data_IF_788962357039
#
_entry.id   IF_788962357039
#
_cell.length_a   1.000
_cell.length_b   1.000
_cell.length_c   1.000
_cell.angle_alpha   90.00
_cell.angle_beta   90.00
_cell.angle_gamma   90.00
#
_symmetry.space_group_name_H-M   'P 1'
#
loop_
_entity.id
_entity.type
_entity.pdbx_description
1 polymer ?
#
# COMPACT_ATOMS: atom_id res chain seq x y z
N UNK A 1 -14.10 -15.68 -2.55
CA UNK A 1 -14.41 -16.58 -2.31
C UNK A 1 -14.29 -16.97 -1.01
N UNK A 2 -13.11 -16.69 -0.30
CA UNK A 2 -13.22 -16.63 0.95
C UNK A 2 -13.86 -15.28 2.01
N UNK A 3 -14.48 -15.50 3.11
CA UNK A 3 -15.47 -14.28 3.75
C UNK A 3 -14.43 -14.08 4.98
N UNK A 4 -14.33 -13.22 5.72
CA UNK A 4 -14.12 -12.72 6.94
C UNK A 4 -15.16 -12.75 7.83
N UNK A 5 -16.21 -13.01 7.62
CA UNK A 5 -17.51 -13.67 8.12
C UNK A 5 -18.06 -14.53 8.30
N UNK A 6 -17.80 -15.46 7.58
CA UNK A 6 -18.40 -16.99 7.38
C UNK A 6 -17.09 -18.08 6.91
N UNK A 7 -16.83 -18.77 7.62
CA UNK A 7 -15.95 -20.06 6.97
C UNK A 7 -16.68 -20.47 5.61
N UNK A 8 -15.74 -21.12 4.89
CA UNK A 8 -15.45 -21.64 4.06
C UNK A 8 -15.09 -22.65 3.42
N UNK A 9 -16.34 -24.08 3.36
CA UNK A 9 -15.87 -25.22 3.68
C UNK A 9 -14.54 -25.95 2.32
N UNK A 10 -13.50 -26.45 2.57
CA UNK A 10 -12.68 -27.29 1.81
C UNK A 10 -12.85 -27.64 0.50
N UNK A 11 -14.25 -28.43 0.65
CA UNK A 11 -14.60 -29.27 -0.77
C UNK A 11 -14.87 -28.38 -1.45
N UNK A 12 -15.59 -27.04 -0.97
CA UNK A 12 -16.34 -25.78 -1.81
C UNK A 12 -15.09 -25.23 -2.35
N UNK A 13 -14.08 -25.28 -2.16
CA UNK A 13 -12.72 -24.45 -2.74
C UNK A 13 -12.24 -25.20 -2.87
N UNK A 14 -11.92 -26.72 -3.13
CA UNK A 14 -11.35 -27.57 -4.15
C UNK A 14 -12.34 -27.55 -5.55
N UNK A 15 -13.46 -27.73 -5.36
CA UNK A 15 -14.54 -27.52 -6.65
C UNK A 15 -14.49 -26.33 -7.04
N UNK A 16 -14.29 -25.63 -6.88
CA UNK A 16 -14.21 -23.84 -7.52
C UNK A 16 -12.88 -23.63 -8.65
N UNK A 17 -11.62 -24.44 -7.60
CA UNK A 17 -10.35 -24.58 -7.98
C UNK A 17 -9.74 -25.42 -9.18
N UNK A 18 -10.56 -26.49 -9.15
CA UNK A 18 -10.52 -27.79 -10.03
C UNK A 18 -9.10 -28.38 -9.57
N UNK A 19 -9.40 -28.35 -8.19
CA UNK A 19 -7.92 -29.12 -7.56
C UNK A 19 -8.11 -29.56 -6.05
N UNK A 20 -7.37 -30.80 -5.67
CA UNK A 20 -7.82 -31.83 -4.98
C UNK A 20 -8.07 -31.56 -3.51
N UNK A 21 -8.49 -31.58 -2.56
CA UNK A 21 -8.51 -31.21 -1.21
C UNK A 21 -7.20 -31.15 -0.28
N UNK A 22 -6.86 -32.24 -0.68
CA UNK A 22 -5.52 -32.74 -0.14
C UNK A 22 -4.45 -31.12 -0.65
N UNK A 23 -4.51 -30.68 -1.73
CA UNK A 23 -3.68 -29.83 -2.37
C UNK A 23 -4.39 -28.70 -1.34
N UNK A 24 -5.59 -28.45 -1.65
CA UNK A 24 -6.04 -27.20 -0.90
C UNK A 24 -5.76 -26.97 0.62
N UNK A 25 -5.61 -27.78 1.29
CA UNK A 25 -5.35 -28.42 2.73
C UNK A 25 -4.04 -27.67 3.24
N UNK A 26 -3.35 -27.95 1.90
CA UNK A 26 -1.52 -27.99 1.99
C UNK A 26 -1.50 -26.38 1.95
N UNK A 27 -2.02 -25.81 0.64
CA UNK A 27 -2.50 -24.11 0.64
C UNK A 27 -2.24 -23.36 1.36
N UNK A 28 -3.61 -24.30 2.41
CA UNK A 28 -4.62 -23.45 3.70
C UNK A 28 -3.69 -23.41 4.68
N UNK A 29 -2.47 -24.56 5.09
CA UNK A 29 -1.79 -24.27 5.78
C UNK A 29 -0.56 -24.01 5.77
N UNK A 30 0.07 -23.60 4.32
CA UNK A 30 0.79 -22.41 4.13
C UNK A 30 0.08 -21.44 4.34
N UNK A 31 -1.10 -20.35 4.25
CA UNK A 31 -1.78 -19.47 4.06
C UNK A 31 -2.01 -19.40 5.50
N UNK A 32 -2.28 -20.48 6.42
CA UNK A 32 -2.81 -20.01 7.62
C UNK A 32 -1.39 -19.88 9.09
N UNK A 33 -0.35 -20.75 8.11
CA UNK A 33 1.13 -20.15 8.77
C UNK A 33 1.18 -18.58 8.76
N UNK A 34 1.48 -18.33 7.69
CA UNK A 34 1.46 -16.75 7.15
C UNK A 34 0.36 -15.95 7.54
N UNK A 35 -0.69 -16.17 8.52
CA UNK A 35 -1.33 -15.68 8.96
C UNK A 35 -2.76 -15.18 8.24
N UNK A 36 -3.02 -15.59 6.89
CA UNK A 36 -3.79 -14.95 6.04
C UNK A 36 -4.98 -15.66 6.14
N UNK A 37 -5.38 -16.63 6.72
CA UNK A 37 -6.56 -17.31 6.48
C UNK A 37 -6.45 -17.85 7.81
N UNK A 38 -7.70 -18.10 9.12
CA UNK A 38 -7.42 -18.74 10.11
C UNK A 38 -8.83 -19.77 9.79
N UNK A 39 -8.12 -21.39 10.11
CA UNK A 39 -8.85 -22.39 10.01
C UNK A 39 -9.85 -22.95 11.47
N UNK A 40 -10.72 -23.73 10.56
CA UNK A 40 -12.05 -23.82 11.98
C UNK A 40 -12.29 -25.41 11.50
N UNK A 41 -13.21 -25.51 12.78
CA UNK A 41 -13.59 -27.10 12.37
C UNK A 41 -14.82 -26.95 11.04
N UNK A 42 -14.73 -26.24 10.58
CA UNK A 42 -16.02 -26.35 9.45
C UNK A 42 -15.54 -25.66 8.58
N UNK A 43 -13.89 -25.21 8.05
CA UNK A 43 -13.50 -24.41 7.03
C UNK A 43 -12.15 -23.94 7.17
N UNK A 44 -12.88 -22.78 6.22
CA UNK A 44 -11.22 -21.30 6.38
C UNK A 44 -12.21 -20.13 6.02
N UNK A 45 -11.64 -19.46 6.96
CA UNK A 45 -12.49 -18.26 6.74
C UNK A 45 -10.98 -17.10 6.43
N UNK A 46 -10.77 -15.83 6.18
CA UNK A 46 -10.42 -15.14 5.87
C UNK A 46 -9.96 -14.26 6.97
N UNK A 47 -8.91 -14.12 7.97
CA UNK A 47 -8.50 -13.60 8.85
C UNK A 47 -9.26 -12.40 9.42
N UNK A 48 -10.05 -12.12 9.92
CA UNK A 48 -10.37 -10.69 10.32
C UNK A 48 -9.76 -9.72 11.54
N UNK A 49 -8.17 -10.15 11.47
CA UNK A 49 -7.35 -9.62 11.93
C UNK A 49 -6.42 -8.41 11.31
N UNK A 50 -7.52 -7.79 10.22
CA UNK A 50 -7.02 -6.54 9.81
C UNK A 50 -6.81 -5.54 10.94
N UNK A 51 -7.59 -5.48 11.92
CA UNK A 51 -6.68 -4.73 12.87
C UNK A 51 -5.16 -5.34 13.53
N UNK A 52 -4.78 -6.17 12.83
CA UNK A 52 -3.49 -6.94 13.75
C UNK A 52 -2.09 -5.46 13.05
N UNK A 53 -1.98 -4.90 14.43
CA UNK A 53 -0.84 -3.55 14.13
C UNK A 53 0.42 -3.83 13.55
N UNK A 54 0.33 -5.38 13.04
CA UNK A 54 1.64 -6.00 12.45
C UNK A 54 1.48 -6.99 11.09
N UNK A 55 0.68 -6.50 10.64
CA UNK A 55 0.29 -7.56 9.67
C UNK A 55 1.69 -7.19 8.20
N UNK A 56 2.21 -8.68 8.01
CA UNK A 56 3.65 -8.96 7.07
C UNK A 56 2.99 -8.13 5.62
N UNK A 57 4.21 -7.69 5.53
CA UNK A 57 3.55 -6.99 3.92
C UNK A 57 3.12 -8.21 2.87
N UNK A 58 3.33 -8.94 2.70
CA UNK A 58 2.76 -10.21 1.83
C UNK A 58 1.29 -10.66 1.90
N UNK A 59 1.02 -10.26 3.28
CA UNK A 59 -0.95 -10.22 3.39
C UNK A 59 -1.38 -8.86 2.65
N UNK A 60 -0.49 -7.73 3.40
CA UNK A 60 -1.28 -6.49 2.69
C UNK A 60 -0.95 -6.19 1.51
N UNK A 61 -0.44 -6.85 0.48
CA UNK A 61 -0.24 -6.66 -0.55
C UNK A 61 -1.21 -7.49 -1.20
N UNK A 62 -2.12 -8.68 -0.65
CA UNK A 62 -3.20 -9.54 -1.08
C UNK A 62 -4.71 -9.15 -0.87
N UNK A 63 -4.50 -8.13 0.32
CA UNK A 63 -5.54 -7.59 0.98
C UNK A 63 -6.49 -6.11 0.38
N UNK A 64 -7.52 -6.05 -0.38
CA UNK A 64 -8.07 -4.95 -0.90
C UNK A 64 -7.63 -4.72 -2.23
N UNK A 65 -7.36 -6.25 -2.78
CA UNK A 65 -6.45 -5.74 -4.63
C UNK A 65 -7.54 -5.44 -5.11
N UNK A 66 -8.72 -5.22 -5.35
CA UNK A 66 -9.52 -4.75 -6.15
C UNK A 66 -9.87 -3.09 -5.77
N UNK A 67 -9.97 -2.92 -4.39
CA UNK A 67 -9.77 -1.14 -4.05
C UNK A 67 -8.95 -0.32 -4.89
N UNK A 68 -7.32 -1.56 -3.90
CA UNK A 68 -6.45 -0.48 -4.17
C UNK A 68 -5.99 -0.71 -5.91
N UNK A 69 -6.09 -1.46 -6.97
CA UNK A 69 -6.28 -1.02 -7.90
C UNK A 69 -7.64 0.20 -8.74
N UNK A 70 -8.53 0.46 -8.19
CA UNK A 70 -9.07 1.46 -8.59
C UNK A 70 -8.43 2.47 -8.18
N UNK A 71 -7.88 2.80 -7.18
CA UNK A 71 -7.13 3.92 -6.21
C UNK A 71 -6.48 4.47 -7.52
N UNK A 72 -5.74 3.67 -7.60
CA UNK A 72 -4.23 3.16 -8.74
C UNK A 72 -4.25 3.94 -9.87
N UNK A 73 -5.85 3.30 -10.33
CA UNK A 73 -6.40 4.01 -11.74
C UNK A 73 -6.71 5.15 -11.76
N UNK A 74 -7.48 5.47 -10.39
CA UNK A 74 -7.88 7.19 -10.42
C UNK A 74 -6.63 7.84 -10.01
N UNK A 75 -5.69 7.52 -9.34
CA UNK A 75 -4.30 8.08 -8.72
C UNK A 75 -3.28 8.43 -10.79
N UNK A 76 -3.04 7.19 -11.23
CA UNK A 76 -2.48 7.53 -12.76
C UNK A 76 -3.51 8.60 -13.34
N UNK A 77 -4.63 8.62 -13.62
CA UNK A 77 -4.89 10.19 -14.30
C UNK A 77 -4.50 11.55 -13.91
N UNK A 78 -4.03 11.58 -12.84
CA UNK A 78 -2.93 12.36 -12.34
C UNK A 78 -1.88 13.30 -13.11
N UNK A 79 -1.11 12.20 -13.15
CA UNK A 79 0.10 11.87 -13.94
C UNK A 79 0.00 11.88 -16.01
N UNK A 80 0.96 13.14 -15.57
CA UNK A 80 1.09 13.39 -17.35
C UNK A 80 2.67 13.27 -17.89
N UNK A 81 2.94 13.17 -18.73
CA UNK A 81 4.36 12.57 -19.30
C UNK A 81 5.15 13.44 -19.11
N UNK A 82 6.27 13.16 -18.58
CA UNK A 82 7.59 14.06 -18.65
C UNK A 82 6.99 14.47 -17.11
N UNK A 83 5.94 13.89 -16.30
CA UNK A 83 6.33 13.86 -14.39
C UNK A 83 7.39 13.32 -14.31
N UNK A 84 8.08 13.95 -12.60
CA UNK A 84 8.77 13.48 -11.96
C UNK A 84 7.71 13.20 -10.44
N UNK A 85 7.79 11.64 -10.02
CA UNK A 85 6.87 11.02 -9.21
C UNK A 85 8.17 10.86 -8.11
N UNK A 86 7.50 10.84 -6.36
CA UNK A 86 7.76 10.33 -5.94
C UNK A 86 6.97 9.88 -4.79
N UNK A 87 7.13 7.97 -5.11
CA UNK A 87 6.29 7.05 -4.33
C UNK A 87 6.62 6.27 -3.28
N UNK A 88 5.80 6.03 -2.26
CA UNK A 88 6.29 5.31 -1.12
C UNK A 88 6.40 3.29 -1.93
N UNK A 89 6.83 3.38 -0.57
CA UNK A 89 7.10 1.70 -0.43
C UNK A 89 5.30 1.17 -0.23
N UNK A 90 4.64 1.86 -0.15
CA UNK A 90 3.70 0.89 0.58
C UNK A 90 2.69 0.04 -0.45
N UNK A 91 1.53 -0.86 -0.43
CA UNK A 91 1.45 -1.99 -1.12
C UNK A 91 0.18 -1.51 -2.24
N UNK A 92 -0.37 -0.29 -1.59
CA UNK A 92 -1.56 0.55 -2.41
C UNK A 92 -0.99 1.23 -3.38
N UNK A 93 0.48 1.62 -3.84
CA UNK A 93 1.22 2.49 -4.45
C UNK A 93 1.90 1.38 -5.27
N UNK A 94 2.40 -0.28 -4.66
CA UNK A 94 2.74 -0.84 -6.31
C UNK A 94 1.80 -1.31 -7.21
N UNK A 95 0.36 -0.66 -6.84
CA UNK A 95 -0.56 -0.71 -7.89
C UNK A 95 -0.11 -0.09 -8.66
N UNK A 96 0.47 0.91 -8.89
CA UNK A 96 0.54 2.08 -9.85
C UNK A 96 1.50 1.52 -10.95
N UNK A 97 2.26 0.68 -10.62
CA UNK A 97 3.02 0.88 -11.53
C UNK A 97 2.63 0.11 -12.76
N UNK A 98 1.62 -0.70 -13.11
CA UNK A 98 1.11 -1.29 -14.41
C UNK A 98 0.58 0.09 -15.37
N UNK A 99 0.07 1.53 -14.66
CA UNK A 99 -0.54 2.27 -15.23
C UNK A 99 0.60 3.67 -15.70
N UNK A 100 1.98 2.87 -15.37
CA UNK A 100 2.91 4.06 -15.91
C UNK A 100 3.32 3.65 -17.22
N UNK A 101 2.98 2.47 -17.46
CA UNK A 101 4.02 1.89 -18.69
C UNK A 101 3.86 2.38 -20.32
N UNK A 102 2.42 3.24 -19.87
CA UNK A 102 2.13 4.07 -21.35
C UNK A 102 2.25 5.41 -21.32
N UNK A 103 2.80 6.15 -20.23
CA UNK A 103 3.41 7.46 -19.70
C UNK A 103 4.89 7.41 -20.46
N UNK A 104 4.99 8.89 -21.04
CA UNK A 104 6.45 8.94 -21.80
C UNK A 104 7.15 9.72 -20.80
N UNK A 105 8.75 9.50 -21.01
CA UNK A 105 9.54 10.36 -19.92
C UNK A 105 9.08 10.74 -18.54
N UNK A 106 8.31 9.87 -18.12
CA UNK A 106 8.05 9.61 -16.50
C UNK A 106 9.26 9.28 -15.97
N UNK A 107 9.71 9.61 -14.40
CA UNK A 107 10.69 9.18 -13.64
C UNK A 107 9.92 8.90 -12.50
N UNK A 108 10.10 7.67 -12.01
CA UNK A 108 9.89 7.31 -10.44
C UNK A 108 10.99 7.53 -9.54
N UNK A 109 10.66 7.81 -8.11
CA UNK A 109 11.80 7.96 -7.21
C UNK A 109 10.85 7.38 -6.66
N UNK A 110 11.62 6.17 -5.65
CA UNK A 110 10.99 5.68 -5.06
C UNK A 110 11.93 4.60 -3.73
N UNK A 111 11.55 4.86 -2.70
CA UNK A 111 11.98 3.95 -1.78
C UNK A 111 11.61 2.39 -1.42
N UNK A 112 10.88 1.77 -2.31
CA UNK A 112 10.05 0.59 -1.90
C UNK A 112 10.71 0.13 -3.45
N UNK A 113 11.55 -1.78 -2.57
CA UNK A 113 12.05 -2.02 -3.08
C UNK A 113 11.18 -3.12 -4.53
N UNK A 114 9.76 -3.09 -4.59
CA UNK A 114 8.58 -3.92 -4.90
C UNK A 114 8.11 -3.10 -5.85
N UNK A 115 8.60 -2.08 -5.78
CA UNK A 115 7.64 -1.37 -6.82
C UNK A 115 8.70 -0.73 -7.72
N UNK A 116 10.01 -0.63 -7.40
CA UNK A 116 10.92 -0.77 -8.15
C UNK A 116 11.00 -2.31 -9.08
N UNK A 117 11.03 -2.86 -8.57
CA UNK A 117 11.20 -4.14 -9.91
C UNK A 117 10.09 -4.12 -10.52
N UNK A 118 9.03 -4.09 -10.11
CA UNK A 118 7.31 -3.96 -10.56
C UNK A 118 7.56 -2.86 -11.97
N UNK A 119 7.88 -1.28 -11.94
CA UNK A 119 8.48 -0.37 -12.45
C UNK A 119 9.50 -0.75 -13.30
N UNK A 120 10.28 -1.46 -13.49
CA UNK A 120 11.38 -2.41 -14.32
C UNK A 120 11.25 -3.23 -15.05
N UNK A 121 9.51 -3.69 -14.68
CA UNK A 121 9.27 -5.13 -15.44
C UNK A 121 8.35 -4.59 -16.91
N UNK A 122 8.27 -2.96 -16.65
CA UNK A 122 7.08 -1.98 -17.11
C UNK A 122 7.97 -1.53 -18.28
N UNK A 123 9.43 -1.16 -18.30
CA UNK A 123 10.18 -0.32 -18.77
C UNK A 123 10.55 0.86 -18.06
N UNK A 124 9.41 1.69 -17.03
CA UNK A 124 9.37 2.80 -16.14
C UNK A 124 10.64 3.26 -15.62
N UNK A 125 10.94 4.58 -15.93
CA UNK A 125 12.41 4.86 -15.59
C UNK A 125 12.48 5.25 -14.04
N UNK A 126 13.49 4.20 -13.29
CA UNK A 126 12.79 4.73 -11.87
C UNK A 126 14.66 4.67 -10.86
N UNK A 127 14.48 5.86 -9.73
CA UNK A 127 15.43 5.99 -8.98
C UNK A 127 15.19 5.34 -7.81
N UNK A 128 16.39 4.91 -6.89
CA UNK A 128 15.83 4.05 -5.79
C UNK A 128 17.07 5.24 -4.66
N UNK A 129 16.04 5.20 -3.29
CA UNK A 129 16.76 6.17 -2.45
C UNK A 129 17.87 5.87 -1.95
N UNK A 130 18.14 4.20 -1.74
CA UNK A 130 19.30 3.97 -1.35
C UNK A 130 18.72 3.94 0.17
N UNK A 131 19.78 3.70 1.32
CA UNK A 131 19.70 3.69 2.95
C UNK A 131 19.30 2.16 3.11
N UNK A 132 18.95 2.12 4.65
CA UNK A 132 18.86 0.73 5.00
C UNK A 132 17.37 0.05 4.84
N UNK A 133 17.65 -1.68 4.33
CA UNK A 133 16.37 -1.82 3.91
C UNK A 133 15.55 -2.76 5.18
N UNK A 134 14.57 -1.79 5.69
CA UNK A 134 13.51 -2.57 6.24
C UNK A 134 12.96 -3.60 5.90
N UNK A 135 13.27 -4.54 6.15
CA UNK A 135 12.29 -5.97 5.51
C UNK A 135 11.27 -6.73 5.97
N UNK A 136 10.51 -6.26 7.08
CA UNK A 136 9.26 -6.39 7.29
C UNK A 136 8.15 -5.26 6.13
N UNK A 137 8.45 -4.92 5.17
CA UNK A 137 8.08 -3.75 4.72
C UNK A 137 8.75 -3.57 3.13
N UNK A 138 10.14 -4.09 3.37
CA UNK A 138 10.78 -3.73 1.68
C UNK A 138 10.81 -2.35 0.96
N UNK A 139 11.00 -1.65 2.17
CA UNK A 139 11.70 -0.07 2.04
C UNK A 139 12.58 0.17 2.47
N UNK A 140 13.22 0.90 1.98
CA UNK A 140 14.36 1.60 1.91
C UNK A 140 14.21 2.81 3.21
N UNK A 141 14.85 3.05 4.72
CA UNK A 141 14.75 4.03 4.85
C UNK A 141 16.25 4.35 5.73
N UNK A 142 16.22 5.81 6.20
CA UNK A 142 17.81 5.93 7.02
C UNK A 142 18.18 7.53 6.73
N UNK A 143 19.19 8.04 6.83
CA UNK A 143 19.78 9.13 6.68
C UNK A 143 19.87 9.64 5.60
N UNK A 144 20.69 7.84 4.77
CA UNK A 144 20.90 8.24 3.04
C UNK A 144 20.13 8.52 2.50
N UNK A 145 18.66 7.80 2.40
CA UNK A 145 17.29 7.45 1.95
C UNK A 145 16.75 9.62 2.18
N UNK A 146 16.76 9.62 3.20
CA UNK A 146 16.46 11.26 3.53
C UNK A 146 17.23 11.86 2.92
N UNK A 147 18.96 12.01 2.94
CA UNK A 147 19.51 12.56 1.93
C UNK A 147 19.86 12.79 0.39
N UNK A 148 19.26 11.66 -0.37
CA UNK A 148 19.03 11.01 -1.14
C UNK A 148 17.82 12.19 -1.98
N UNK A 149 16.75 11.98 -0.90
CA UNK A 149 15.17 12.45 -1.56
C UNK A 149 15.45 14.45 -1.85
N UNK A 150 16.33 14.89 -0.73
CA UNK A 150 16.30 16.74 -0.96
C UNK A 150 17.19 16.75 -1.83
N UNK A 151 17.87 15.97 -2.54
CA UNK A 151 18.31 16.37 -4.13
C UNK A 151 17.49 16.59 -5.21
N UNK A 152 16.20 16.20 -4.98
CA UNK A 152 15.22 15.90 -6.19
C UNK A 152 13.67 16.99 -5.57
N UNK A 153 13.49 17.68 -7.28
CA UNK A 153 11.89 17.82 -6.60
C UNK A 153 10.79 17.20 -7.50
N UNK A 154 9.59 17.28 -7.58
CA UNK A 154 8.99 16.13 -8.11
C UNK A 154 7.73 16.79 -8.29
N UNK A 155 6.82 16.78 -9.30
CA UNK A 155 5.50 17.00 -9.36
C UNK A 155 4.44 16.48 -8.57
N UNK A 156 4.19 15.50 -8.33
CA UNK A 156 3.55 14.86 -7.86
C UNK A 156 4.54 13.89 -6.39
N UNK A 157 3.73 13.65 -5.15
CA UNK A 157 4.28 12.56 -4.32
C UNK A 157 2.72 11.50 -4.30
N UNK A 158 2.88 10.54 -4.48
CA UNK A 158 2.05 9.51 -3.99
C UNK A 158 2.51 8.38 -3.01
N UNK A 159 1.59 8.64 -1.49
CA UNK A 159 1.96 7.95 -0.70
C UNK A 159 0.65 7.22 -0.30
N UNK A 160 1.16 6.66 0.89
CA UNK A 160 -0.02 6.02 2.07
C UNK A 160 0.40 6.04 3.78
N UNK A 161 -0.68 5.62 4.15
CA UNK A 161 -0.50 5.31 5.50
C UNK A 161 -1.39 4.09 5.99
N UNK A 162 -0.92 3.60 7.41
CA UNK A 162 -1.39 2.17 7.83
C UNK A 162 -2.90 2.32 8.82
N UNK A 163 -3.01 4.31 9.01
CA UNK A 163 -4.44 4.12 9.47
C UNK A 163 -4.79 5.72 9.29
N UNK A 164 -6.01 6.27 9.05
CA UNK A 164 -6.46 7.40 9.55
C UNK A 164 -7.27 7.64 10.29
N UNK A 165 -6.91 8.05 11.79
CA UNK A 165 -8.08 8.78 12.78
C UNK A 165 -9.23 9.08 12.62
N UNK A 166 -9.74 9.26 13.38
CA UNK A 166 -11.49 10.08 13.33
C UNK A 166 -11.40 11.27 13.36
N UNK A 167 -9.65 11.59 13.99
CA UNK A 167 -9.61 12.90 14.15
C UNK A 167 -8.66 13.79 12.70
N UNK A 168 -8.55 12.66 11.79
CA UNK A 168 -7.95 13.46 10.57
C UNK A 168 -6.64 12.97 10.31
N UNK A 169 -5.87 11.99 11.34
CA UNK A 169 -4.14 12.04 11.68
C UNK A 169 -4.22 10.78 10.93
N UNK A 170 -3.01 10.68 9.77
CA UNK A 170 -2.59 9.96 9.49
C UNK A 170 -1.37 8.92 10.00
N UNK A 171 -1.46 7.90 10.24
CA UNK A 171 -0.64 7.18 11.15
C UNK A 171 -0.19 5.65 10.53
N UNK A 172 0.84 5.70 11.41
CA UNK A 172 1.68 4.29 11.10
C UNK A 172 2.28 3.75 12.66
N UNK A 173 2.96 2.62 11.86
CA UNK A 173 3.77 2.17 13.12
C UNK A 173 5.35 1.70 13.01
N UNK A 174 5.94 2.68 12.15
CA UNK A 174 6.95 2.61 11.36
C UNK A 174 7.52 4.54 11.30
N UNK A 175 8.47 5.28 12.18
CA UNK A 175 8.56 6.09 11.99
C UNK A 175 9.54 6.12 10.72
N UNK A 176 10.59 5.51 10.40
CA UNK A 176 11.82 5.85 9.53
C UNK A 176 11.09 5.67 8.37
N UNK A 177 9.89 5.18 7.92
CA UNK A 177 8.70 5.27 6.97
C UNK A 177 8.02 6.67 6.81
N UNK A 178 7.57 6.90 7.80
CA UNK A 178 7.07 8.30 8.18
C UNK A 178 7.61 9.49 7.45
N UNK A 179 9.12 9.53 8.01
CA UNK A 179 10.65 10.42 7.95
C UNK A 179 10.53 10.24 6.63
N UNK A 180 10.57 9.61 5.77
CA UNK A 180 10.52 9.07 3.90
C UNK A 180 9.77 9.99 3.73
N UNK A 181 8.63 9.53 4.10
CA UNK A 181 7.10 10.15 3.63
C UNK A 181 6.93 11.78 3.62
N UNK A 182 7.89 11.95 4.48
CA UNK A 182 7.83 13.36 5.10
C UNK A 182 8.38 14.22 4.24
N UNK A 183 9.60 13.76 3.92
CA UNK A 183 10.64 14.43 2.75
C UNK A 183 10.08 14.24 1.35
N UNK A 184 9.34 13.12 0.81
CA UNK A 184 8.43 13.00 -0.41
C UNK A 184 7.59 14.00 -0.62
N UNK A 185 7.38 14.35 0.41
CA UNK A 185 5.89 15.40 0.68
C UNK A 185 6.15 16.85 0.76
N UNK A 186 7.40 17.03 1.42
CA UNK A 186 7.93 18.73 1.26
C UNK A 186 8.84 18.81 -0.05
N UNK A 187 9.27 17.56 -0.99
CA UNK A 187 10.19 17.66 -2.26
C UNK A 187 8.93 17.82 -3.21
N UNK A 188 7.92 17.92 -3.42
CA UNK A 188 6.83 17.39 -4.52
C UNK A 188 5.76 18.43 -4.65
N UNK A 189 5.41 19.45 -5.69
CA UNK A 189 4.35 20.32 -5.55
C UNK A 189 3.26 19.86 -5.56
N UNK A 190 3.10 18.46 -5.68
CA UNK A 190 1.31 18.10 -4.58
C UNK A 190 1.53 16.96 -3.95
N UNK A 191 0.75 16.51 -2.82
CA UNK A 191 1.23 15.66 -1.87
C UNK A 191 -0.54 14.44 -2.19
N UNK A 192 -0.55 13.78 -2.47
CA UNK A 192 -1.47 12.66 -3.03
C UNK A 192 -1.41 11.48 -1.81
N UNK A 193 -2.44 10.67 -0.98
CA UNK A 193 -2.43 10.25 -0.09
C UNK A 193 -3.54 9.10 -0.84
N UNK A 194 -3.18 7.65 -1.19
CA UNK A 194 -3.65 7.02 -1.52
C UNK A 194 -3.99 5.58 -0.38
N UNK A 195 -5.29 5.67 0.19
CA UNK A 195 -5.85 4.76 1.11
C UNK A 195 -7.26 4.42 0.95
N UNK A 196 -7.20 2.38 0.91
CA UNK A 196 -8.78 2.24 0.95
C UNK A 196 -9.21 2.40 2.02
N UNK A 197 -10.55 1.94 2.07
CA UNK A 197 -11.50 2.50 3.10
C UNK A 197 -11.42 1.38 4.04
N UNK A 198 -10.52 0.55 3.86
CA UNK A 198 -10.25 -0.22 5.38
C UNK A 198 -9.44 0.49 6.65
N UNK A 199 -9.03 1.83 5.59
CA UNK A 199 -7.76 1.88 6.77
C UNK A 199 -8.30 3.72 7.51
N UNK A 200 -9.77 4.01 7.38
CA UNK A 200 -10.47 4.94 8.31
C UNK A 200 -10.99 4.32 9.20
N UNK A 201 -11.16 5.07 10.17
CA UNK A 201 -11.05 4.75 11.92
C UNK A 201 -10.37 3.99 13.04
N UNK A 202 -8.77 3.78 11.57
CA UNK A 202 -7.54 3.00 12.31
C UNK A 202 -6.61 3.91 13.30
N UNK A 203 -6.39 3.41 13.97
CA UNK A 203 -5.32 4.26 14.94
C UNK A 203 -3.61 3.57 15.30
N UNK A 204 -2.82 3.87 14.90
CA UNK A 204 -1.79 3.69 15.24
C UNK A 204 -0.92 4.69 16.29
N UNK A 205 0.24 4.30 16.76
CA UNK A 205 1.04 4.95 17.46
C UNK A 205 1.54 6.10 17.02
N UNK A 206 2.09 6.06 16.06
CA UNK A 206 3.01 7.19 15.24
C UNK A 206 1.93 8.22 14.54
N UNK A 207 2.13 9.61 14.09
CA UNK A 207 1.34 10.35 13.40
C UNK A 207 2.10 10.90 12.30
N UNK A 208 1.87 11.18 10.90
CA UNK A 208 3.03 11.35 10.03
C UNK A 208 2.69 13.40 10.05
N UNK A 209 0.97 13.11 9.61
CA UNK A 209 0.90 14.43 9.53
C UNK A 209 -1.13 14.28 9.55
N UNK A 210 -1.94 15.43 9.58
CA UNK A 210 -3.21 15.60 10.01
C UNK A 210 -3.61 16.01 8.12
N UNK A 211 -4.32 15.29 7.87
CA UNK A 211 -5.24 15.25 6.42
C UNK A 211 -5.46 16.73 5.63
N UNK A 212 -5.60 17.71 6.51
CA UNK A 212 -5.49 19.06 5.83
C UNK A 212 -4.39 19.38 5.19
N UNK A 213 -3.30 18.31 5.28
CA UNK A 213 -1.86 19.17 5.05
C UNK A 213 -1.62 18.34 4.20
N UNK A 214 -2.58 17.49 3.19
CA UNK A 214 -2.11 16.98 1.83
C UNK A 214 -3.17 17.51 1.18
N UNK A 215 -2.81 17.87 -0.35
CA UNK A 215 -3.54 17.85 -1.71
C UNK A 215 -4.41 17.65 -2.12
N UNK A 216 -4.90 16.06 -2.15
CA UNK A 216 -5.80 15.01 -2.41
C UNK A 216 -5.63 13.85 -1.75
N UNK A 217 -6.77 13.15 -1.57
CA UNK A 217 -6.90 11.86 -1.07
C UNK A 217 -7.62 11.37 -1.89
N UNK A 218 -6.92 9.58 -2.19
CA UNK A 218 -8.03 8.91 -2.77
C UNK A 218 -8.35 7.84 -2.65
N UNK A 219 -9.17 7.22 -2.20
CA UNK A 219 -9.79 5.98 -1.60
C UNK A 219 -11.12 5.33 -3.25
N UNK A 220 -11.25 4.35 -2.68
CA UNK A 220 -12.14 3.70 -3.16
C UNK A 220 -13.88 3.95 -3.10
N UNK A 221 -13.68 4.39 -1.95
CA UNK A 221 -14.79 5.04 -1.36
C UNK A 221 -15.23 6.80 -1.15
N UNK A 222 -16.26 7.58 -1.58
CA UNK A 222 -15.76 8.28 -1.41
C UNK A 222 -15.02 9.17 0.40
N UNK A 223 -14.48 10.13 0.16
CA UNK A 223 -14.15 10.87 1.16
C UNK A 223 -13.91 12.57 1.55
N UNK A 224 -14.63 13.23 2.39
CA UNK A 224 -15.15 14.32 2.57
C UNK A 224 -13.87 14.52 3.59
N UNK A 225 -12.82 15.31 3.24
CA UNK A 225 -11.53 16.08 3.67
C UNK A 225 -11.95 17.10 4.84
N UNK A 226 -13.33 17.38 4.63
CA UNK A 226 -13.92 18.54 5.57
C UNK A 226 -14.50 17.86 6.85
N UNK A 227 -15.16 16.97 6.47
CA UNK A 227 -15.30 16.30 7.78
C UNK A 227 -14.11 16.04 8.95
N UNK A 228 -13.33 16.39 8.94
CA UNK A 228 -12.12 16.12 9.62
C UNK A 228 -11.01 18.17 9.66
N UNK A 229 -11.87 18.40 9.15
CA UNK A 229 -12.19 20.00 9.37
C UNK A 229 -12.06 20.34 11.16
N UNK A 230 -11.20 20.55 12.16
CA UNK A 230 -11.55 21.14 12.94
C UNK A 230 -12.09 22.61 12.98
#
# INVERSE_FOLDING_TARGET
MLSPSAPTDVKKIADTLYVSQPTVRRDLAQLAAEGLVIRTHGGVMLSSRAADKSLPLARREYLMNEQKTKIAMTAARLINDGDVIMADNSTTILHLAPFLKDKKDVIVITNGLRLAEALATENVKCLMTGGTVKTEAYGLIGEEALAFLKNYNADVCFFSCRGITSGGYLCDTSVGEDDVRAVMMRQSKKSVLLADSSKFGLSFWHNLCHVSQIDEVISDQPVDKNAYKK
#
